data_IF_037152264559
#
_entry.id   IF_037152264559
#
_cell.length_a   1.000
_cell.length_b   1.000
_cell.length_c   1.000
_cell.angle_alpha   90.00
_cell.angle_beta   90.00
_cell.angle_gamma   90.00
#
_symmetry.space_group_name_H-M   'P 1'
#
loop_
_entity.id
_entity.type
_entity.pdbx_description
1 polymer ?
#
# COMPACT_ATOMS: atom_id res chain seq x y z
N UNK A 1 17.84 -8.63 -12.64
CA UNK A 1 17.78 -9.16 -11.01
C UNK A 1 16.34 -9.86 -10.73
N UNK A 2 15.60 -9.21 -11.58
CA UNK A 2 13.85 -9.64 -10.84
C UNK A 2 13.32 -10.81 -10.91
N UNK A 3 14.36 -11.65 -10.81
CA UNK A 3 13.27 -13.51 -10.66
C UNK A 3 13.17 -13.89 -9.57
N UNK A 4 13.59 -13.45 -8.70
CA UNK A 4 13.42 -14.20 -6.96
C UNK A 4 13.73 -13.53 -5.99
N UNK A 5 12.66 -13.44 -5.86
CA UNK A 5 12.07 -13.02 -4.07
C UNK A 5 12.87 -13.43 -2.66
N UNK A 6 12.83 -14.64 -3.28
CA UNK A 6 13.53 -15.06 -1.46
C UNK A 6 15.10 -15.02 -1.93
N UNK A 7 15.95 -14.58 -2.64
CA UNK A 7 17.01 -14.44 -2.85
C UNK A 7 17.38 -12.73 -2.85
N UNK A 8 16.60 -12.08 -3.34
CA UNK A 8 16.83 -10.28 -3.02
C UNK A 8 17.20 -9.91 -1.37
N UNK A 9 17.62 -8.94 -1.59
CA UNK A 9 17.91 -8.17 -0.22
C UNK A 9 16.73 -7.54 0.27
N UNK A 10 15.73 -7.04 -0.59
CA UNK A 10 14.13 -6.97 -0.03
C UNK A 10 13.79 -8.11 0.89
N UNK A 11 14.04 -9.41 0.63
CA UNK A 11 13.31 -10.29 1.62
C UNK A 11 14.41 -10.57 2.59
N UNK A 12 15.96 -10.63 2.54
CA UNK A 12 17.17 -11.22 3.37
C UNK A 12 17.15 -9.81 4.30
N UNK A 13 17.09 -8.49 4.37
CA UNK A 13 17.62 -7.66 5.06
C UNK A 13 16.11 -6.53 5.41
N UNK A 14 15.10 -6.23 4.70
CA UNK A 14 13.98 -5.33 4.58
C UNK A 14 13.01 -6.17 4.96
N UNK A 15 13.04 -7.17 5.57
CA UNK A 15 11.41 -7.83 6.36
C UNK A 15 11.87 -7.77 7.67
N UNK A 16 11.13 -7.16 8.37
CA UNK A 16 11.77 -6.44 9.90
C UNK A 16 10.61 -7.37 10.85
N UNK A 17 10.75 -7.86 12.18
CA UNK A 17 9.78 -8.30 12.61
C UNK A 17 9.03 -7.40 13.65
N UNK A 18 7.59 -7.36 14.07
CA UNK A 18 7.13 -6.80 14.80
C UNK A 18 8.06 -6.32 16.45
N UNK A 19 8.61 -6.98 16.63
CA UNK A 19 9.51 -6.51 17.38
C UNK A 19 10.68 -5.71 17.40
N UNK A 20 11.73 -5.98 16.48
CA UNK A 20 12.67 -4.96 15.82
C UNK A 20 12.22 -3.45 15.36
N UNK A 21 11.13 -3.64 14.90
CA UNK A 21 10.08 -2.08 14.06
C UNK A 21 9.73 -1.59 15.41
N UNK A 22 9.46 -2.04 16.46
CA UNK A 22 8.75 -1.09 17.55
C UNK A 22 10.26 -0.67 18.57
N UNK A 23 11.11 -1.69 18.81
CA UNK A 23 12.14 -1.15 18.99
C UNK A 23 13.62 -0.58 18.41
N UNK A 24 12.83 0.10 17.12
CA UNK A 24 13.44 0.29 15.95
C UNK A 24 14.80 2.05 16.39
N UNK A 25 15.62 1.88 16.38
CA UNK A 25 16.59 3.45 17.05
C UNK A 25 15.75 4.16 16.60
N UNK A 26 14.94 4.21 15.48
CA UNK A 26 14.38 5.64 15.00
C UNK A 26 12.86 6.14 15.58
N UNK A 27 12.14 4.85 16.12
CA UNK A 27 11.10 4.43 16.90
C UNK A 27 11.49 5.01 18.16
N UNK A 28 12.59 4.40 18.82
CA UNK A 28 12.71 4.72 19.96
C UNK A 28 12.75 6.22 20.57
N UNK A 29 13.79 6.31 19.33
CA UNK A 29 13.63 8.12 19.85
C UNK A 29 12.37 8.83 19.95
N UNK A 30 11.56 8.80 18.28
CA UNK A 30 10.18 9.55 18.12
C UNK A 30 9.03 9.00 19.39
N UNK A 31 9.38 7.98 19.95
CA UNK A 31 8.03 7.87 20.70
C UNK A 31 8.77 8.76 21.83
N UNK A 32 9.91 9.54 22.53
CA UNK A 32 9.64 10.27 23.17
C UNK A 32 9.04 11.94 23.08
N UNK A 33 8.95 11.80 21.99
CA UNK A 33 7.95 13.00 21.43
C UNK A 33 6.69 13.34 21.17
N UNK A 34 6.36 11.91 20.34
CA UNK A 34 5.01 11.53 19.94
C UNK A 34 4.38 10.26 20.48
N UNK A 35 3.39 9.88 21.02
CA UNK A 35 2.86 8.83 20.81
C UNK A 35 2.71 7.43 19.93
N UNK A 36 1.89 6.75 19.94
CA UNK A 36 2.24 5.76 18.97
C UNK A 36 0.99 6.06 17.74
N UNK A 37 -0.01 6.31 18.26
CA UNK A 37 -1.44 7.22 17.43
C UNK A 37 -0.62 8.33 16.72
N UNK A 38 0.17 8.78 17.13
CA UNK A 38 0.72 10.40 16.35
C UNK A 38 1.43 10.00 15.15
N UNK A 39 2.55 9.18 15.41
CA UNK A 39 3.15 8.73 13.96
C UNK A 39 2.88 7.31 13.13
N UNK A 40 1.44 7.05 14.08
CA UNK A 40 1.01 6.38 13.04
C UNK A 40 -0.04 7.04 11.87
N UNK A 41 -0.61 8.48 12.86
CA UNK A 41 -0.93 9.19 11.66
C UNK A 41 -0.21 10.22 10.40
N UNK A 42 1.20 10.07 11.43
CA UNK A 42 2.18 10.84 10.26
C UNK A 42 2.58 10.12 9.15
N UNK A 43 2.62 8.32 9.04
CA UNK A 43 2.44 7.22 8.60
C UNK A 43 1.50 7.50 7.17
N UNK A 44 0.55 7.74 7.80
CA UNK A 44 -0.70 7.83 6.95
C UNK A 44 -0.39 9.11 6.20
N UNK A 45 -0.23 10.12 6.68
CA UNK A 45 0.19 11.37 6.48
C UNK A 45 1.31 11.51 4.95
N UNK A 46 2.17 10.77 5.45
CA UNK A 46 3.35 10.86 4.38
C UNK A 46 2.93 9.99 2.94
N UNK A 47 2.62 8.89 3.27
CA UNK A 47 1.71 8.16 2.33
C UNK A 47 0.76 8.76 1.09
N UNK A 48 0.13 9.51 1.62
CA UNK A 48 -1.05 10.26 1.29
C UNK A 48 -0.15 11.87 0.46
N UNK A 49 0.82 12.43 0.78
CA UNK A 49 1.44 13.39 0.65
C UNK A 49 2.55 12.42 -0.34
N UNK A 50 2.82 11.74 -0.28
CA UNK A 50 3.87 10.77 -1.79
C UNK A 50 2.93 10.60 -2.79
N UNK A 51 1.83 10.05 -2.27
CA UNK A 51 0.78 9.54 -3.62
C UNK A 51 0.30 11.19 -4.55
N UNK A 52 0.13 12.28 -3.57
CA UNK A 52 -0.08 13.35 -4.06
C UNK A 52 1.18 13.51 -5.07
N UNK A 53 2.51 13.87 -4.71
CA UNK A 53 3.72 14.05 -5.53
C UNK A 53 3.54 13.67 -6.71
N UNK A 54 3.49 12.11 -6.50
CA UNK A 54 3.56 10.95 -7.74
C UNK A 54 2.09 11.22 -8.82
N UNK A 55 1.36 11.84 -8.22
CA UNK A 55 0.23 12.32 -8.80
C UNK A 55 0.30 13.47 -9.85
N UNK A 56 0.92 14.13 -9.38
CA UNK A 56 1.09 15.95 -10.10
C UNK A 56 2.41 15.54 -11.01
N UNK A 57 3.27 14.46 -10.89
CA UNK A 57 4.61 14.37 -11.45
C UNK A 57 3.83 13.12 -12.61
N UNK A 58 2.50 13.03 -12.30
CA UNK A 58 1.70 12.13 -13.46
C UNK A 58 2.71 10.69 -13.66
N UNK A 59 3.48 10.17 -12.36
CA UNK A 59 4.21 8.66 -12.37
C UNK A 59 2.83 7.37 -12.16
N UNK A 60 3.45 6.49 -12.83
CA UNK A 60 2.54 4.97 -12.61
C UNK A 60 2.64 4.87 -10.76
N UNK A 61 1.74 3.86 -10.65
CA UNK A 61 1.62 3.59 -8.57
C UNK A 61 2.69 2.73 -8.56
N UNK A 62 3.44 2.05 -9.06
CA UNK A 62 4.56 1.47 -8.14
C UNK A 62 5.69 2.42 -7.98
N UNK A 63 5.78 3.54 -8.64
CA UNK A 63 6.88 4.21 -8.37
C UNK A 63 6.83 5.31 -7.07
N UNK A 64 5.00 5.57 -6.69
CA UNK A 64 4.42 5.80 -5.56
C UNK A 64 4.93 5.01 -4.80
N UNK A 65 4.70 3.73 -4.62
CA UNK A 65 4.84 2.34 -3.62
C UNK A 65 5.66 2.45 -3.35
N UNK A 66 6.91 2.63 -4.63
CA UNK A 66 8.62 2.70 -4.02
C UNK A 66 8.87 3.40 -3.11
N UNK A 67 8.59 4.61 -3.51
CA UNK A 67 9.03 5.57 -2.94
C UNK A 67 8.15 5.94 -1.01
N UNK A 68 7.49 5.59 -1.19
CA UNK A 68 6.54 4.93 0.39
C UNK A 68 7.34 3.77 1.01
N UNK A 69 7.92 2.99 0.57
CA UNK A 69 8.09 2.10 1.01
C UNK A 69 10.12 2.42 1.27
N UNK A 70 10.71 3.43 0.67
CA UNK A 70 11.95 4.02 0.96
C UNK A 70 12.03 4.84 2.31
N UNK A 71 10.65 5.90 2.16
CA UNK A 71 10.06 6.78 3.16
C UNK A 71 10.15 5.83 4.21
N UNK A 72 9.58 4.71 4.52
CA UNK A 72 9.30 3.92 5.56
C UNK A 72 10.46 3.00 6.27
N UNK A 73 11.17 2.84 5.43
CA UNK A 73 12.41 2.08 5.23
C UNK A 73 13.62 3.10 6.26
N UNK A 74 13.88 4.31 5.83
CA UNK A 74 14.97 5.47 6.19
C UNK A 74 14.37 5.70 7.72
N UNK A 75 13.26 5.62 7.74
CA UNK A 75 12.50 6.04 9.47
C UNK A 75 12.24 4.94 10.40
N UNK A 76 13.21 3.36 9.93
CA UNK A 76 12.97 2.31 11.24
C UNK A 76 14.44 3.03 11.54
N UNK A 77 15.68 3.60 10.66
CA UNK A 77 17.06 3.67 11.41
C UNK A 77 17.43 4.79 12.28
N UNK A 78 16.24 6.14 10.87
CA UNK A 78 16.31 7.18 11.74
C UNK A 78 15.43 7.96 11.88
N UNK A 79 15.27 8.86 13.09
CA UNK A 79 13.82 9.67 13.81
C UNK A 79 13.68 10.38 12.87
N UNK A 80 12.22 10.62 12.96
CA UNK A 80 11.30 11.54 12.21
C UNK A 80 11.71 13.10 12.96
N UNK A 81 11.44 13.15 14.19
CA UNK A 81 12.08 13.99 14.96
C UNK A 81 13.58 14.54 15.25
N UNK A 82 13.85 14.35 14.00
CA UNK A 82 15.72 15.10 13.96
C UNK A 82 16.01 15.14 12.16
N UNK A 83 14.48 15.23 11.45
CA UNK A 83 14.55 14.80 9.76
C UNK A 83 13.54 15.87 9.88
N UNK A 84 13.72 16.53 8.40
CA UNK A 84 12.52 16.96 7.78
C UNK A 84 11.66 15.86 6.41
N UNK A 85 10.89 15.41 7.03
CA UNK A 85 9.70 14.41 6.23
C UNK A 85 9.33 14.93 5.09
N UNK A 86 9.19 15.72 4.98
CA UNK A 86 8.64 16.68 4.01
C UNK A 86 9.75 16.83 2.78
N UNK A 87 10.99 17.10 2.92
CA UNK A 87 12.23 16.72 2.23
C UNK A 87 12.54 15.12 1.81
N UNK A 88 12.74 14.91 2.74
CA UNK A 88 12.38 13.21 2.62
C UNK A 88 11.61 12.38 1.97
N UNK A 89 10.37 12.92 1.86
CA UNK A 89 9.45 12.47 0.91
C UNK A 89 9.59 12.31 -0.20
N UNK A 90 10.31 13.66 -0.34
CA UNK A 90 10.47 14.42 -1.85
C UNK A 90 11.97 13.99 -2.65
N UNK A 91 12.44 13.28 -1.64
CA UNK A 91 13.83 12.99 -2.24
C UNK A 91 13.11 11.34 -2.52
N UNK A 92 12.72 10.38 -1.74
CA UNK A 92 11.79 9.15 -1.87
C UNK A 92 11.22 9.18 -2.77
N UNK A 93 10.66 9.99 -3.57
CA UNK A 93 10.06 10.73 -5.40
C UNK A 93 10.90 10.93 -6.24
N UNK A 94 12.39 10.92 -5.91
CA UNK A 94 12.50 11.79 -6.89
C UNK A 94 13.49 10.42 -6.97
N UNK A 95 14.09 9.68 -6.08
CA UNK A 95 15.14 8.30 -5.92
C UNK A 95 14.07 7.20 -6.97
N UNK A 96 12.96 7.19 -6.11
CA UNK A 96 11.72 5.70 -6.55
C UNK A 96 11.78 6.62 -8.53
N UNK A 97 11.65 7.65 -8.91
CA UNK A 97 11.30 7.82 -10.46
C UNK A 97 12.58 7.28 -10.92
N UNK A 98 13.92 7.19 -10.79
CA UNK A 98 15.11 6.93 -10.96
C UNK A 98 15.50 5.40 -10.86
N UNK A 99 14.81 4.82 -10.05
CA UNK A 99 15.18 3.23 -10.42
C UNK A 99 14.14 2.52 -11.31
N UNK A 100 12.71 2.93 -10.92
CA UNK A 100 11.76 2.54 -11.74
C UNK A 100 11.45 3.01 -12.94
N UNK A 101 12.98 3.35 -13.40
CA UNK A 101 12.89 3.34 -15.01
C UNK A 101 11.21 4.45 -15.91
N UNK A 102 11.30 5.25 -15.07
CA UNK A 102 10.55 6.72 -15.49
C UNK A 102 11.20 8.01 -14.73
N UNK A 103 12.25 7.91 -15.13
CA UNK A 103 13.26 9.17 -14.34
C UNK A 103 12.16 10.53 -14.71
N UNK A 104 12.76 11.64 -13.40
CA UNK A 104 11.78 12.70 -13.39
C UNK A 104 12.95 13.45 -13.13
N UNK A 105 13.32 15.28 -14.08
CA UNK A 105 13.76 16.12 -13.90
C UNK A 105 13.69 17.07 -12.51
N UNK A 106 14.54 17.02 -11.49
CA UNK A 106 14.61 17.01 -10.26
C UNK A 106 13.87 18.42 -10.09
N UNK A 107 14.27 19.48 -10.88
CA UNK A 107 13.29 20.69 -10.74
C UNK A 107 11.71 20.46 -10.78
N UNK A 108 11.99 19.30 -11.93
CA UNK A 108 9.78 19.37 -11.68
C UNK A 108 9.33 18.64 -10.34
N UNK A 109 10.04 17.53 -9.80
CA UNK A 109 9.73 17.03 -8.47
C UNK A 109 9.51 17.95 -7.65
N UNK A 110 10.87 19.09 -7.32
CA UNK A 110 10.90 20.23 -6.34
C UNK A 110 9.40 21.46 -6.44
N UNK A 111 9.04 21.41 -7.93
CA UNK A 111 7.70 22.22 -8.14
C UNK A 111 6.60 21.34 -7.62
N UNK A 112 6.56 19.93 -7.88
CA UNK A 112 5.53 19.25 -7.78
C UNK A 112 5.27 18.87 -6.09
N UNK A 113 6.28 18.95 -5.13
CA UNK A 113 6.76 18.88 -3.66
C UNK A 113 6.27 20.19 -3.38
N UNK A 114 7.16 21.64 -3.52
CA UNK A 114 6.03 22.50 -3.55
C UNK A 114 4.80 23.06 -3.40
N UNK A 115 3.83 22.31 -4.54
CA UNK A 115 2.63 22.15 -5.00
C UNK A 115 1.31 21.62 -3.76
N UNK A 116 1.85 20.54 -3.89
CA UNK A 116 1.47 19.33 -2.48
C UNK A 116 1.53 20.53 -0.87
N UNK A 117 3.46 20.61 -0.65
CA UNK A 117 3.61 21.48 0.38
C UNK A 117 2.61 22.42 0.91
N UNK A 118 2.26 23.30 -0.35
CA UNK A 118 1.12 24.70 -0.05
C UNK A 118 0.03 24.44 0.86
N UNK A 119 -0.45 23.09 0.66
CA UNK A 119 -1.53 23.11 1.32
C UNK A 119 -1.21 22.61 2.70
N UNK A 120 -0.31 22.69 3.65
CA UNK A 120 0.28 22.61 4.51
C UNK A 120 0.88 23.55 5.06
N UNK A 121 0.57 24.98 5.58
CA UNK A 121 0.93 26.16 5.71
C UNK A 121 1.89 26.09 7.09
N UNK A 122 1.03 25.07 7.63
CA UNK A 122 2.11 24.87 9.42
C UNK A 122 3.57 23.74 9.24
N UNK A 123 4.05 23.39 8.02
CA UNK A 123 5.26 22.96 7.92
C UNK A 123 5.89 23.97 7.65
N UNK A 124 5.84 25.15 7.43
CA UNK A 124 6.46 26.47 6.52
C UNK A 124 7.31 26.25 4.97
N UNK A 125 7.60 27.00 4.10
CA UNK A 125 7.76 26.87 3.08
C UNK A 125 8.89 25.57 3.20
N UNK A 126 8.20 25.10 1.43
CA UNK A 126 9.81 23.98 1.26
C UNK A 126 10.51 24.75 0.52
N UNK A 127 11.55 23.91 0.43
CA UNK A 127 13.19 24.33 0.06
C UNK A 127 12.87 24.45 -1.52
N UNK A 128 13.82 25.66 -1.89
CA UNK A 128 13.67 26.10 -3.90
C UNK A 128 14.75 25.26 -3.97
N UNK A 129 15.85 25.30 -3.48
CA UNK A 129 17.29 24.75 -4.13
C UNK A 129 17.21 23.31 -4.02
N UNK A 130 17.76 22.91 -5.61
CA UNK A 130 17.89 21.59 -6.10
C UNK A 130 19.09 20.68 -5.42
N UNK A 131 20.30 21.57 -5.34
CA UNK A 131 21.47 20.85 -4.33
C UNK A 131 20.69 20.22 -2.49
N UNK A 132 19.74 21.13 -1.99
CA UNK A 132 19.35 20.13 -0.69
C UNK A 132 18.45 18.85 -1.06
N UNK A 133 17.77 18.80 -2.13
CA UNK A 133 17.12 17.83 -2.41
C UNK A 133 17.83 16.64 -2.93
N UNK A 134 19.51 16.70 -3.90
CA UNK A 134 20.14 16.47 -4.38
C UNK A 134 21.07 15.53 -2.42
N UNK A 135 21.26 16.63 -2.16
CA UNK A 135 22.17 16.00 -0.92
C UNK A 135 21.42 15.04 0.13
N UNK A 136 19.80 15.26 0.32
CA UNK A 136 19.09 14.37 0.47
C UNK A 136 18.79 12.91 -0.04
N UNK A 137 18.75 13.00 -1.37
CA UNK A 137 18.66 11.60 -1.82
C UNK A 137 19.99 11.06 -2.05
N UNK A 138 21.45 11.74 -2.15
CA UNK A 138 22.67 10.94 -1.08
C UNK A 138 22.23 10.42 0.01
N UNK A 139 22.16 11.17 1.03
CA UNK A 139 21.52 10.95 2.39
C UNK A 139 20.69 9.25 2.21
N UNK A 140 19.54 9.14 1.46
CA UNK A 140 18.87 8.82 1.32
C UNK A 140 19.45 6.99 1.13
N UNK A 141 19.97 7.54 0.06
CA UNK A 141 20.65 6.08 -0.66
C UNK A 141 21.55 5.30 0.26
N UNK A 142 22.60 6.25 1.01
CA UNK A 142 23.30 5.78 2.06
C UNK A 142 22.73 4.85 2.88
N UNK A 143 21.74 5.64 3.91
CA UNK A 143 20.78 5.06 4.46
C UNK A 143 20.06 3.41 4.06
N UNK A 144 19.68 3.74 3.07
CA UNK A 144 19.08 2.31 2.29
C UNK A 144 20.17 0.92 1.86
N UNK A 145 21.19 1.49 2.25
CA UNK A 145 22.32 0.45 2.29
C UNK A 145 22.07 -0.03 0.54
N UNK A 146 22.04 1.11 -0.13
CA UNK A 146 22.02 0.95 -1.87
C UNK A 146 20.97 -0.36 -2.08
N UNK A 147 20.03 -0.66 -1.03
CA UNK A 147 19.19 -2.30 -1.44
C UNK A 147 17.81 -1.33 -2.24
N UNK A 148 17.91 -1.04 -3.68
CA UNK A 148 16.93 -0.22 -4.38
C UNK A 148 15.81 -1.07 -5.10
N UNK A 149 16.20 -2.38 -5.02
CA UNK A 149 15.07 -2.98 -6.19
C UNK A 149 13.94 -3.43 -4.39
N UNK A 150 12.59 -3.00 -4.66
CA UNK A 150 11.41 -2.99 -4.18
C UNK A 150 10.46 -4.12 -4.86
N UNK A 151 9.80 -5.26 -4.21
CA UNK A 151 9.25 -6.27 -4.69
C UNK A 151 7.29 -5.19 -3.96
N UNK A 152 6.54 -5.71 -4.96
CA UNK A 152 5.31 -4.94 -4.65
C UNK A 152 4.27 -6.10 -4.96
N UNK A 153 3.04 -6.40 -4.14
CA UNK A 153 1.90 -6.95 -4.23
C UNK A 153 0.88 -6.63 -5.12
N UNK A 154 1.33 -5.78 -6.45
CA UNK A 154 0.38 -5.48 -6.99
C UNK A 154 0.61 -6.86 -8.59
N UNK A 155 1.87 -7.16 -8.31
CA UNK A 155 2.56 -8.84 -9.21
C UNK A 155 2.05 -9.63 -9.23
N UNK A 156 2.09 -10.04 -7.42
CA UNK A 156 1.35 -11.15 -6.97
C UNK A 156 -0.45 -11.25 -7.19
N UNK A 157 -0.82 -10.30 -7.14
CA UNK A 157 -2.61 -9.87 -7.23
C UNK A 157 -2.71 -10.38 -8.66
N UNK A 158 -1.95 -9.89 -9.67
CA UNK A 158 -1.99 -10.15 -11.36
C UNK A 158 -2.20 -11.56 -11.58
N UNK A 159 -0.99 -11.71 -10.86
CA UNK A 159 -0.36 -13.64 -10.77
C UNK A 159 -1.99 -14.47 -10.12
N UNK A 160 -2.58 -13.70 -9.26
CA UNK A 160 -3.56 -14.66 -8.59
C UNK A 160 -5.01 -14.77 -9.30
N UNK A 161 -4.69 -13.45 -9.69
CA UNK A 161 -5.89 -13.39 -10.78
C UNK A 161 -5.95 -13.93 -12.68
N UNK A 162 -4.81 -14.98 -12.48
CA UNK A 162 -4.37 -15.40 -13.86
C UNK A 162 -4.09 -14.62 -15.07
N UNK A 163 -3.93 -13.29 -14.71
CA UNK A 163 -3.95 -12.12 -15.92
C UNK A 163 -2.63 -11.67 -16.12
N UNK A 164 -1.18 -12.56 -15.47
CA UNK A 164 -0.04 -12.09 -15.88
C UNK A 164 0.45 -13.21 -17.10
N UNK A 165 0.75 -12.32 -18.36
CA UNK A 165 1.14 -13.47 -19.27
C UNK A 165 2.61 -13.78 -18.92
N UNK A 166 2.89 -15.24 -18.30
CA UNK A 166 4.36 -16.09 -17.98
C UNK A 166 5.26 -15.20 -17.47
N UNK A 167 5.33 -14.46 -16.71
CA UNK A 167 6.02 -13.65 -15.74
C UNK A 167 6.88 -14.83 -14.65
N UNK A 168 7.05 -16.02 -14.97
CA UNK A 168 8.56 -17.14 -15.01
C UNK A 168 9.49 -16.65 -15.69
N UNK A 169 10.77 -15.96 -15.81
CA UNK A 169 11.96 -15.32 -16.25
C UNK A 169 12.30 -16.93 -16.91
N UNK A 170 12.74 -17.17 -18.00
CA UNK A 170 12.91 -18.34 -18.37
C UNK A 170 14.30 -18.90 -18.28
N UNK A 171 14.76 -18.11 -17.79
CA UNK A 171 16.07 -17.65 -16.14
C UNK A 171 15.88 -18.52 -15.50
N UNK A 172 14.81 -18.41 -14.40
CA UNK A 172 14.19 -18.89 -13.21
C UNK A 172 13.87 -20.57 -13.61
N UNK A 173 13.73 -20.84 -14.72
CA UNK A 173 12.86 -21.92 -15.48
C UNK A 173 14.39 -23.24 -15.54
N UNK A 174 15.98 -22.13 -15.52
CA UNK A 174 16.90 -23.04 -15.64
C UNK A 174 17.69 -23.34 -14.41
N UNK A 175 17.53 -22.27 -13.33
CA UNK A 175 18.03 -22.49 -12.22
C UNK A 175 17.05 -23.59 -11.46
N UNK A 176 15.40 -23.72 -11.59
CA UNK A 176 15.30 -24.83 -11.17
C UNK A 176 15.45 -26.14 -11.91
N UNK A 177 15.95 -26.10 -12.91
CA UNK A 177 16.55 -27.22 -13.22
C UNK A 177 17.55 -28.08 -12.84
N UNK A 178 18.25 -27.22 -11.64
CA UNK A 178 19.03 -28.21 -11.04
C UNK A 178 18.86 -29.15 -10.05
N UNK A 179 17.55 -28.42 -9.84
CA UNK A 179 16.86 -29.72 -8.46
C UNK A 179 15.32 -30.38 -9.15
N UNK A 180 15.01 -29.99 -10.50
CA UNK A 180 13.88 -30.91 -10.77
C UNK A 180 14.26 -31.50 -12.49
N UNK A 181 13.30 -32.81 -12.54
CA UNK A 181 13.13 -33.32 -13.63
C UNK A 181 13.50 -32.48 -14.74
N UNK A 182 14.48 -32.73 -16.25
CA UNK A 182 14.79 -31.74 -17.39
C UNK A 182 12.85 -31.86 -18.37
N UNK A 183 13.56 -30.24 -18.48
CA UNK A 183 12.14 -29.80 -19.28
C UNK A 183 11.21 -30.86 -19.85
N UNK A 184 12.31 -31.67 -20.83
CA UNK A 184 10.96 -32.85 -21.16
C UNK A 184 10.60 -34.08 -20.36
N UNK A 185 10.92 -33.86 -19.04
CA UNK A 185 9.72 -35.23 -17.90
C UNK A 185 8.23 -34.71 -18.22
N UNK A 186 7.47 -35.96 -18.46
CA UNK A 186 6.00 -35.65 -18.09
C UNK A 186 6.02 -35.13 -16.95
N UNK A 187 6.68 -35.69 -15.90
CA UNK A 187 6.38 -34.71 -14.75
C UNK A 187 6.16 -33.61 -14.29
N UNK A 188 7.08 -33.28 -15.40
CA UNK A 188 7.81 -31.56 -14.94
C UNK A 188 6.66 -30.70 -15.69
N UNK A 189 6.58 -31.21 -16.73
CA UNK A 189 5.12 -31.00 -17.95
C UNK A 189 3.89 -30.96 -17.08
N UNK A 190 4.00 -31.92 -16.42
CA UNK A 190 2.44 -32.04 -15.43
C UNK A 190 2.55 -31.16 -14.49
N UNK A 191 3.79 -31.16 -12.92
CA UNK A 191 3.83 -29.85 -12.74
C UNK A 191 3.24 -28.57 -13.27
N UNK A 192 4.08 -27.92 -14.00
CA UNK A 192 3.69 -27.45 -15.19
C UNK A 192 2.14 -26.40 -15.12
N UNK A 193 1.83 -27.67 -16.10
CA UNK A 193 0.53 -27.80 -16.28
C UNK A 193 -0.98 -27.36 -15.12
N UNK A 194 -0.19 -28.26 -13.68
CA UNK A 194 -0.98 -28.20 -12.51
C UNK A 194 -1.01 -26.80 -12.09
N UNK A 195 0.48 -26.04 -11.82
CA UNK A 195 0.82 -24.93 -11.47
C UNK A 195 0.24 -23.96 -12.41
N UNK A 196 -0.01 -23.87 -13.73
CA UNK A 196 -0.80 -22.87 -15.01
C UNK A 196 -2.20 -23.41 -14.32
N UNK A 197 -2.65 -24.14 -14.09
CA UNK A 197 -4.00 -24.27 -13.96
C UNK A 197 -4.22 -23.70 -12.38
N UNK A 198 -2.91 -24.05 -11.19
CA UNK A 198 -3.52 -23.51 -10.34
C UNK A 198 -3.30 -21.49 -10.33
N UNK A 199 -2.24 -21.29 -10.87
CA UNK A 199 -2.62 -19.64 -11.35
C UNK A 199 -3.88 -19.25 -12.00
N UNK A 200 -4.74 -20.06 -12.80
CA UNK A 200 -5.57 -19.82 -13.17
C UNK A 200 -6.87 -20.10 -12.05
N UNK A 201 -6.87 -20.59 -10.90
CA UNK A 201 -7.60 -20.91 -10.23
C UNK A 201 -8.49 -20.04 -9.55
N UNK A 202 -8.02 -18.62 -9.25
CA UNK A 202 -9.49 -17.47 -8.51
C UNK A 202 -10.08 -16.68 -10.36
N UNK A 203 -11.08 -17.30 -10.69
CA UNK A 203 -11.95 -16.41 -11.42
C UNK A 203 -12.45 -15.04 -10.78
N UNK A 204 -11.26 -14.16 -10.61
CA UNK A 204 -11.67 -12.85 -10.41
C UNK A 204 -12.68 -12.04 -11.05
N UNK A 205 -13.59 -11.45 -10.82
CA UNK A 205 -14.12 -10.39 -11.67
C UNK A 205 -13.15 -9.17 -11.73
N UNK A 206 -13.07 -8.37 -12.98
CA UNK A 206 -12.82 -7.22 -13.04
C UNK A 206 -13.16 -6.40 -11.93
N UNK A 207 -14.21 -6.11 -11.40
CA UNK A 207 -14.64 -5.34 -9.99
C UNK A 207 -13.94 -5.93 -8.76
N UNK A 208 -13.69 -7.49 -8.81
CA UNK A 208 -13.27 -7.53 -7.74
C UNK A 208 -11.63 -7.31 -7.54
N UNK A 209 -10.95 -7.50 -8.85
CA UNK A 209 -9.68 -6.86 -8.91
C UNK A 209 -9.21 -5.69 -8.95
N UNK A 210 -10.33 -5.03 -9.16
CA UNK A 210 -10.02 -3.51 -9.48
C UNK A 210 -10.22 -3.17 -7.49
N UNK A 211 -11.03 -3.51 -6.40
CA UNK A 211 -11.12 -3.49 -5.18
C UNK A 211 -9.81 -3.99 -4.32
N UNK A 212 -9.39 -5.04 -4.75
CA UNK A 212 -8.31 -5.91 -4.46
C UNK A 212 -7.11 -4.94 -4.32
N UNK A 213 -6.86 -4.14 -5.39
CA UNK A 213 -5.84 -3.61 -6.12
C UNK A 213 -5.98 -1.83 -5.15
N UNK A 214 -7.00 -1.84 -4.83
CA UNK A 214 -7.33 -0.63 -3.87
C UNK A 214 -7.04 -0.66 -2.51
N UNK A 215 -7.48 -1.84 -2.04
CA UNK A 215 -7.03 -2.09 -0.81
C UNK A 215 -5.70 -2.23 -0.42
N UNK A 216 -5.00 -2.99 -1.46
CA UNK A 216 -3.65 -3.10 -1.99
C UNK A 216 -2.65 -1.26 -1.84
N UNK A 217 -3.23 -0.42 -2.20
CA UNK A 217 -2.67 0.88 -2.02
C UNK A 217 -3.08 1.43 -0.64
N UNK A 218 -4.22 1.09 0.62
CA UNK A 218 -4.34 1.05 1.32
C UNK A 218 -3.47 0.49 2.71
N UNK A 219 -3.02 -0.61 2.20
CA UNK A 219 -1.83 -1.27 2.99
C UNK A 219 -0.37 -0.28 3.35
N UNK A 220 -0.35 0.74 2.35
CA UNK A 220 1.19 1.58 2.28
C UNK A 220 1.30 2.50 3.01
N UNK A 221 -0.23 2.64 3.71
CA UNK A 221 -0.32 3.72 5.08
C UNK A 221 -0.08 2.77 6.44
N UNK A 222 0.28 1.64 6.18
CA UNK A 222 0.26 0.79 7.69
C UNK A 222 2.35 0.51 7.07
N UNK A 223 2.23 0.16 8.64
CA UNK A 223 3.81 -0.83 8.13
C UNK A 223 3.71 -2.22 7.80
N UNK A 224 2.80 -2.40 7.18
CA UNK A 224 2.40 -4.42 6.39
C UNK A 224 3.67 -4.06 5.30
N UNK A 225 4.43 -3.22 4.83
CA UNK A 225 5.09 -3.66 3.66
C UNK A 225 6.45 -3.87 4.31
N UNK A 226 6.60 -3.49 5.65
CA UNK A 226 7.76 -3.88 6.63
C UNK A 226 7.93 -5.06 7.03
N UNK A 227 6.65 -5.30 7.27
CA UNK A 227 6.72 -6.80 7.99
C UNK A 227 6.15 -8.06 7.36
N UNK A 228 5.34 -8.15 6.35
CA UNK A 228 5.56 -9.06 5.26
C UNK A 228 5.82 -9.51 3.95
N UNK A 229 6.00 -10.41 3.50
CA UNK A 229 6.34 -10.63 2.21
C UNK A 229 5.12 -9.71 1.09
N UNK A 230 5.34 -9.82 -0.11
CA UNK A 230 4.24 -8.70 -0.78
C UNK A 230 2.80 -10.01 -1.11
N UNK A 231 3.39 -11.20 -1.75
CA UNK A 231 3.01 -12.10 -1.58
C UNK A 231 1.69 -12.44 -1.31
N UNK A 232 1.66 -12.13 0.73
CA UNK A 232 1.05 -12.58 1.50
C UNK A 232 -0.33 -11.12 1.58
N UNK A 233 0.15 -10.05 1.46
CA UNK A 233 -0.36 -9.10 1.62
C UNK A 233 -0.93 -8.82 0.44
N UNK A 234 -1.14 -9.63 -1.34
CA UNK A 234 -1.74 -9.57 -2.02
C UNK A 234 -3.08 -10.44 -2.12
N UNK A 235 -2.67 -11.89 -1.02
CA UNK A 235 -3.21 -12.82 -0.71
C UNK A 235 -4.76 -12.28 0.38
N UNK A 236 -4.11 -11.58 1.47
CA UNK A 236 -4.77 -10.60 2.73
C UNK A 236 -6.05 -9.60 1.82
N UNK A 237 -5.42 -9.19 0.92
CA UNK A 237 -6.15 -7.76 -0.03
C UNK A 237 -7.22 -8.63 -0.45
N UNK A 238 -7.01 -9.65 -1.61
CA UNK A 238 -7.88 -10.62 -1.82
C UNK A 238 -9.22 -11.45 -1.50
N UNK A 239 -8.40 -11.95 -0.23
CA UNK A 239 -9.48 -12.35 1.02
C UNK A 239 -10.39 -11.38 1.28
N UNK A 240 -9.73 -10.31 1.52
CA UNK A 240 -10.88 -8.95 1.85
C UNK A 240 -11.65 -8.63 1.31
N UNK A 241 -11.16 -8.78 0.13
CA UNK A 241 -12.12 -8.42 -1.32
C UNK A 241 -13.44 -9.15 -1.20
N UNK A 242 -13.54 -10.71 -1.13
CA UNK A 242 -14.09 -11.77 -1.15
C UNK A 242 -15.02 -11.76 -0.41
N UNK A 243 -14.49 -11.47 0.71
CA UNK A 243 -15.31 -11.21 1.82
C UNK A 243 -16.99 -9.88 1.94
N UNK A 244 -16.27 -8.80 1.23
CA UNK A 244 -16.68 -7.70 1.47
C UNK A 244 -18.01 -7.94 0.08
N UNK A 245 -17.56 -8.16 -1.16
CA UNK A 245 -18.39 -8.43 -2.22
C UNK A 245 -17.82 -9.99 -2.53
N UNK A 246 -18.67 -10.99 -2.27
CA UNK A 246 -18.88 -12.45 -2.38
C UNK A 246 -19.56 -12.47 -3.65
N UNK A 247 -18.55 -12.98 -4.47
CA UNK A 247 -19.05 -13.20 -6.21
C UNK A 247 -20.58 -14.21 -5.98
N UNK A 248 -21.35 -13.48 -6.67
CA UNK A 248 -22.73 -14.09 -6.88
C UNK A 248 -23.03 -15.39 -6.81
N UNK A 249 -22.20 -16.47 -6.91
CA UNK A 249 -22.20 -17.45 -6.44
C UNK A 249 -22.00 -18.34 -5.62
N UNK A 250 -21.47 -17.39 -4.21
CA UNK A 250 -21.61 -17.49 -2.88
C UNK A 250 -22.81 -17.01 -2.47
N UNK A 251 -23.22 -16.25 -3.00
CA UNK A 251 -24.30 -15.42 -2.83
C UNK A 251 -25.81 -16.49 -2.65
N UNK A 252 -25.58 -17.42 -3.09
CA UNK A 252 -26.84 -17.94 -3.67
C UNK A 252 -27.08 -19.06 -3.08
N UNK A 253 -25.25 -19.40 -2.10
CA UNK A 253 -25.25 -20.76 -1.31
C UNK A 253 -25.64 -20.09 -0.06
N UNK A 254 -25.70 -18.83 0.18
CA UNK A 254 -26.04 -18.42 1.63
C UNK A 254 -27.33 -18.15 1.95
N UNK A 255 -27.82 -17.61 0.71
CA UNK A 255 -29.55 -18.03 0.68
C UNK A 255 -30.09 -19.37 0.55
N UNK A 256 -29.39 -20.00 -0.05
CA UNK A 256 -29.79 -21.53 0.46
C UNK A 256 -29.75 -21.97 1.75
N UNK A 257 -29.04 -21.71 2.88
CA UNK A 257 -28.98 -22.30 3.52
C UNK A 257 -29.62 -21.43 4.79
N UNK A 258 -29.88 -20.41 4.48
CA UNK A 258 -30.57 -19.57 5.25
C UNK A 258 -32.51 -19.95 5.35
N UNK A 259 -32.81 -20.74 4.24
CA UNK A 259 -34.54 -20.72 3.64
C UNK A 259 -35.00 -22.11 4.16
N UNK A 260 -34.61 -22.58 5.21
CA UNK A 260 -35.15 -24.18 5.57
C UNK A 260 -36.89 -23.35 6.80
N UNK A 261 -37.67 -22.92 5.52
CA UNK A 261 -39.26 -22.67 5.51
C UNK A 261 -40.15 -22.92 4.59
N UNK A 262 -40.63 -24.21 5.13
CA UNK A 262 -41.42 -24.63 4.18
C UNK A 262 -43.08 -23.84 4.18
N UNK A 263 -42.99 -23.51 2.72
CA UNK A 263 -44.85 -23.27 2.17
C UNK A 263 -44.66 -23.59 0.67
N UNK A 264 -45.56 -24.70 0.35
CA UNK A 264 -46.80 -23.87 -0.47
C UNK A 264 -46.78 -23.72 -1.76
N UNK A 265 -46.39 -24.50 -3.16
CA UNK A 265 -47.07 -24.19 -4.70
C UNK A 265 -48.14 -23.46 -4.79
N UNK A 266 -47.98 -22.54 -5.75
CA UNK A 266 -49.41 -21.73 -6.19
C UNK A 266 -48.20 -20.60 -7.09
N UNK A 267 -47.87 -21.19 -8.35
CA UNK A 267 -49.21 -20.46 -9.37
C UNK A 267 -48.96 -19.38 -10.73
N UNK A 268 -48.79 -19.34 -11.85
CA UNK A 268 -48.12 -18.75 -12.76
C UNK A 268 -49.15 -17.25 -13.37
N UNK A 269 -48.00 -16.25 -13.70
CA UNK A 269 -48.75 -15.39 -14.18
C UNK A 269 -48.08 -14.17 -15.05
N UNK A 270 -47.97 -14.10 -16.08
CA UNK A 270 -47.15 -13.12 -16.82
C UNK A 270 -47.64 -11.23 -16.50
N UNK A 271 -46.34 -11.08 -16.57
CA UNK A 271 -46.65 -9.29 -17.04
C UNK A 271 -45.50 -8.77 -17.49
N UNK A 272 -45.25 -7.82 -18.53
CA UNK A 272 -44.87 -7.77 -19.68
C UNK A 272 -44.36 -6.06 -19.25
N UNK A 273 -43.00 -5.64 -19.37
CA UNK A 273 -42.97 -3.90 -19.73
C UNK A 273 -42.28 -3.04 -18.63
N UNK A 274 -42.02 -2.29 -19.32
CA UNK A 274 -40.12 -1.98 -18.41
C UNK A 274 -40.31 -0.23 -18.03
N UNK A 275 -39.06 0.32 -17.16
CA UNK A 275 -38.46 1.63 -16.70
C UNK A 275 -39.38 2.64 -16.27
N UNK A 276 -38.99 2.95 -14.76
CA UNK A 276 -37.99 4.19 -14.83
C UNK A 276 -37.75 4.57 -13.28
N UNK A 277 -36.82 5.56 -12.60
CA UNK A 277 -36.79 6.26 -11.87
C UNK A 277 -36.56 6.34 -10.54
N UNK A 278 -35.51 6.29 -9.81
CA UNK A 278 -34.97 7.06 -8.86
C UNK A 278 -35.38 7.21 -7.58
N UNK A 279 -34.60 6.79 -6.52
CA UNK A 279 -34.31 8.05 -5.20
C UNK A 279 -33.22 7.91 -4.48
N UNK A 280 -32.70 8.56 -4.43
CA UNK A 280 -31.43 9.11 -3.43
C UNK A 280 -31.97 9.22 -2.30
N UNK A 281 -31.88 8.98 -0.93
CA UNK A 281 -31.89 9.41 0.24
C UNK A 281 -30.92 9.31 0.93
N UNK A 282 -29.87 10.80 1.46
CA UNK A 282 -28.89 10.71 2.73
C UNK A 282 -29.71 10.49 3.70
N UNK A 283 -29.02 10.02 4.34
CA UNK A 283 -29.65 9.58 6.33
C UNK A 283 -28.51 10.65 7.05
N UNK A 284 -29.42 12.14 7.25
CA UNK A 284 -29.01 12.69 8.49
C UNK A 284 -29.78 12.18 9.62
N UNK A 285 -29.24 12.50 10.84
CA UNK A 285 -29.92 12.76 12.23
C UNK A 285 -30.67 11.79 12.92
N UNK A 286 -29.88 10.97 13.86
CA UNK A 286 -30.70 11.38 15.53
C UNK A 286 -29.84 10.40 16.34
N UNK A 287 -28.52 11.01 17.18
CA UNK A 287 -28.67 11.20 18.52
C UNK A 287 -27.68 12.41 19.20
N UNK A 288 -29.19 12.99 19.81
CA UNK A 288 -28.76 13.56 20.84
C UNK A 288 -29.37 13.48 22.69
N UNK A 289 -28.30 14.27 23.28
CA UNK A 289 -28.71 14.22 24.72
C UNK A 289 -28.89 13.37 25.63
N UNK A 290 -27.68 13.08 25.71
CA UNK A 290 -27.01 12.62 27.42
C UNK A 290 -25.93 13.68 27.88
N UNK A 291 -25.90 15.31 28.28
CA UNK A 291 -24.99 15.79 28.71
C UNK A 291 -25.44 15.26 30.18
N UNK A 292 -23.66 15.00 30.93
CA UNK A 292 -23.38 15.12 32.51
C UNK A 292 -21.48 15.03 32.38
N UNK A 293 -21.33 16.23 32.26
CA UNK A 293 -20.20 16.96 33.10
C UNK A 293 -19.19 15.93 33.82
N UNK A 294 -17.90 16.36 32.91
CA UNK A 294 -16.65 16.33 33.69
C UNK A 294 -15.55 17.86 33.16
N UNK A 295 -15.29 18.53 34.09
CA UNK A 295 -14.64 19.38 34.08
C UNK A 295 -13.59 19.95 33.30
N UNK A 296 -13.47 20.49 32.61
CA UNK A 296 -11.82 21.38 32.08
C UNK A 296 -11.57 21.91 33.15
N UNK A 297 -9.73 21.44 33.16
CA UNK A 297 -8.95 22.72 33.08
C UNK A 297 -8.29 23.48 32.01
N UNK A 298 -8.40 24.81 32.38
CA UNK A 298 -7.47 26.39 31.34
C UNK A 298 -6.77 25.77 30.15
N UNK A 299 -7.39 26.45 29.09
CA UNK A 299 -6.20 26.74 28.28
C UNK A 299 -5.08 27.86 28.24
N UNK A 300 -3.64 27.39 28.33
CA UNK A 300 -2.43 27.90 28.45
C UNK A 300 -1.09 27.71 28.46
N UNK A 301 -1.25 26.31 28.17
CA UNK A 301 0.08 25.46 28.05
C UNK A 301 0.31 25.33 26.77
N UNK A 302 -0.66 25.14 25.98
CA UNK A 302 -0.13 24.32 24.59
C UNK A 302 0.11 24.80 23.22
N UNK A 303 0.41 26.43 23.24
CA UNK A 303 0.69 27.44 22.26
C UNK A 303 2.24 27.18 21.99
N UNK A 304 3.35 26.91 23.29
CA UNK A 304 4.73 27.02 23.11
C UNK A 304 5.07 26.16 22.23
N UNK A 305 4.80 25.13 21.87
CA UNK A 305 5.85 23.77 21.77
C UNK A 305 6.34 24.03 19.74
N UNK A 306 5.37 24.52 19.47
CA UNK A 306 5.66 24.58 18.02
C UNK A 306 7.02 25.97 17.32
N UNK A 307 7.35 26.26 18.39
CA UNK A 307 7.94 27.49 18.41
C UNK A 307 9.76 27.74 18.15
N UNK A 308 10.28 25.92 18.93
CA UNK A 308 11.29 25.77 19.25
C UNK A 308 12.35 25.53 18.01
N UNK A 309 11.93 25.15 16.89
CA UNK A 309 12.98 24.30 15.79
C UNK A 309 13.52 25.50 14.87
N UNK A 310 14.08 26.85 14.82
CA UNK A 310 14.86 27.73 14.52
C UNK A 310 15.70 27.86 15.47
N UNK A 311 16.97 27.27 15.57
CA UNK A 311 18.04 28.17 15.74
C UNK A 311 18.98 27.52 15.47
#
# INVERSE_FOLDING_TARGET
MAANYWLSSHANCHILTRHDLRHSPGRSIDLKYAGEREIACINIWSSNVIHKIGKRLNCRQIVTATAVTYFRRFYVKNAIAETDPCLVAAAAMYLATKVEEAPSHIKSVLEAARSVFSDYPALGPFPNDATVLAEMEFYLIEDLDFHLMVWHPYRDLAQFAGREDSAVPKDAMERISEWTPGANSPLYQEYRKECDRQASMLDLSDTTLQMAWFIINDTYRTDLILLYPPYMIALAAIYITVVLHPHPSIQGMKAVVGGGGHKGRVGRSSETGPWTRTRRQSIEARVATADAAVSQPSAGGQQRAWRKWRR
#
